data_IF_930030494837
#
_entry.id   IF_930030494837
#
_cell.length_a   1.000
_cell.length_b   1.000
_cell.length_c   1.000
_cell.angle_alpha   90.00
_cell.angle_beta   90.00
_cell.angle_gamma   90.00
#
_symmetry.space_group_name_H-M   'P 1'
#
loop_
_entity.id
_entity.type
_entity.pdbx_description
1 polymer ?
#
# COMPACT_ATOMS: atom_id res chain seq x y z
N UNK A 1 6.33 -2.07 10.25
CA UNK A 1 5.62 -1.39 10.15
C UNK A 1 6.16 0.10 9.44
N UNK A 2 5.53 0.71 8.07
CA UNK A 2 6.04 1.92 7.93
C UNK A 2 5.79 2.86 8.91
N UNK A 3 6.96 4.01 9.50
CA UNK A 3 7.25 5.17 10.14
C UNK A 3 6.66 6.15 9.17
N UNK A 4 7.80 6.13 8.28
CA UNK A 4 8.12 7.26 7.22
C UNK A 4 8.26 6.64 5.95
N UNK A 5 7.80 7.44 4.82
CA UNK A 5 7.89 7.09 3.25
C UNK A 5 8.06 8.32 2.81
N UNK A 6 9.30 8.63 1.60
CA UNK A 6 9.65 9.47 1.00
C UNK A 6 10.57 9.28 -0.32
N UNK A 7 9.44 9.98 -0.63
CA UNK A 7 10.45 10.21 -2.40
C UNK A 7 10.22 11.35 -3.41
N UNK A 8 10.96 11.46 -4.38
CA UNK A 8 10.87 12.51 -5.58
C UNK A 8 11.54 11.99 -6.82
N UNK A 9 11.32 12.94 -7.33
CA UNK A 9 10.81 12.73 -9.13
C UNK A 9 10.49 11.31 -9.39
N UNK A 10 9.45 11.07 -9.24
CA UNK A 10 8.60 10.24 -9.37
C UNK A 10 7.55 10.26 -10.02
N UNK A 11 7.09 9.90 -11.80
CA UNK A 11 5.02 10.42 -12.46
C UNK A 11 5.44 11.79 -11.98
N UNK A 12 4.01 12.11 -11.12
CA UNK A 12 3.77 13.51 -10.97
C UNK A 12 4.30 14.12 -9.87
N UNK A 13 5.61 13.33 -9.04
CA UNK A 13 6.10 14.30 -7.92
C UNK A 13 7.44 14.33 -8.55
N UNK A 14 7.68 16.16 -8.83
CA UNK A 14 8.72 16.90 -8.88
C UNK A 14 9.58 16.44 -8.02
N UNK A 15 9.43 17.16 -6.99
CA UNK A 15 9.53 17.61 -5.75
C UNK A 15 9.57 16.40 -4.30
N UNK A 16 10.41 16.86 -3.58
CA UNK A 16 10.33 15.56 -2.22
C UNK A 16 8.55 15.29 -1.99
N UNK A 17 7.47 14.30 -1.77
CA UNK A 17 6.70 14.18 -1.19
C UNK A 17 6.93 12.71 0.21
N UNK A 18 6.31 13.29 1.14
CA UNK A 18 6.41 12.97 2.42
C UNK A 18 5.01 12.46 3.07
N UNK A 19 5.07 10.99 3.16
CA UNK A 19 3.62 10.44 3.70
C UNK A 19 4.23 9.94 5.07
N UNK A 20 3.88 10.42 6.08
CA UNK A 20 4.46 9.80 7.80
C UNK A 20 2.98 8.72 8.37
N UNK A 21 3.28 8.15 9.37
CA UNK A 21 2.62 7.55 9.65
C UNK A 21 2.81 7.73 11.71
N UNK A 22 4.05 8.60 11.57
CA UNK A 22 4.33 8.88 13.45
C UNK A 22 3.01 9.56 13.56
N UNK A 23 2.46 8.87 14.48
CA UNK A 23 1.15 9.76 15.73
C UNK A 23 1.43 11.33 15.90
N UNK A 24 0.74 11.87 15.52
CA UNK A 24 0.53 13.45 16.22
C UNK A 24 0.48 13.56 17.74
N UNK A 25 0.84 14.72 18.51
CA UNK A 25 -0.16 14.65 19.57
C UNK A 25 -1.64 14.64 19.61
N UNK A 26 -2.22 14.55 18.50
CA UNK A 26 -3.87 13.70 18.51
C UNK A 26 -4.40 12.84 19.18
N UNK A 27 -5.29 12.81 19.83
CA UNK A 27 -5.86 11.49 20.93
C UNK A 27 -6.91 11.61 20.43
N UNK A 28 -7.52 11.61 19.72
CA UNK A 28 -8.59 10.78 19.11
C UNK A 28 -8.48 9.77 19.13
N UNK A 29 -9.45 8.82 19.36
CA UNK A 29 -9.70 7.25 19.07
C UNK A 29 -8.02 6.43 19.10
N UNK A 30 -7.67 7.46 19.85
CA UNK A 30 -5.58 6.55 19.43
C UNK A 30 -5.71 4.92 19.84
N UNK A 31 -6.21 4.14 20.39
CA UNK A 31 -6.39 2.88 20.47
C UNK A 31 -6.60 1.73 19.67
N UNK A 32 -7.16 2.60 18.58
CA UNK A 32 -8.00 1.99 17.28
C UNK A 32 -6.81 2.43 16.13
N UNK A 33 -5.88 3.58 16.46
CA UNK A 33 -5.38 4.07 15.22
C UNK A 33 -3.97 3.57 15.13
N UNK A 34 -3.27 3.68 16.37
CA UNK A 34 -2.06 3.18 16.43
C UNK A 34 -2.04 2.26 17.06
N UNK A 35 -0.27 2.02 16.90
CA UNK A 35 0.37 0.86 17.68
C UNK A 35 1.36 1.18 18.03
N UNK A 36 2.34 0.65 19.00
CA UNK A 36 3.16 0.70 19.63
C UNK A 36 4.74 0.02 19.60
N UNK A 37 5.77 0.71 18.61
CA UNK A 37 6.86 -0.22 18.40
C UNK A 37 7.95 0.51 19.05
N UNK A 38 8.94 -0.26 20.24
CA UNK A 38 9.98 0.54 20.26
C UNK A 38 9.68 2.04 20.61
N UNK A 39 8.76 2.62 21.79
CA UNK A 39 8.61 3.49 21.73
C UNK A 39 7.90 4.75 21.18
N UNK A 40 7.70 4.45 19.79
CA UNK A 40 7.49 5.32 19.05
C UNK A 40 5.95 5.11 18.79
N UNK A 41 4.70 5.72 18.38
CA UNK A 41 3.49 5.78 18.17
C UNK A 41 3.60 5.82 16.58
N UNK A 42 2.76 4.85 16.02
CA UNK A 42 2.43 4.23 14.80
C UNK A 42 1.50 4.27 13.96
N UNK A 43 0.49 4.93 13.13
CA UNK A 43 -0.37 4.82 12.47
C UNK A 43 -0.85 3.73 11.72
N UNK A 44 -1.78 2.99 12.30
CA UNK A 44 -2.20 1.80 11.34
C UNK A 44 -3.00 2.39 9.64
N UNK A 45 -3.52 3.73 9.16
CA UNK A 45 -4.01 3.95 8.25
C UNK A 45 -3.79 5.27 8.18
N UNK A 46 -3.48 5.46 6.78
CA UNK A 46 -3.49 6.42 6.01
C UNK A 46 -4.83 6.79 4.50
N UNK A 47 -5.12 7.84 4.53
CA UNK A 47 -6.20 8.11 4.22
C UNK A 47 -6.07 9.19 2.76
N UNK A 48 -5.92 9.21 1.69
CA UNK A 48 -5.29 9.83 0.39
C UNK A 48 -6.65 10.74 0.11
N UNK A 49 -7.04 11.74 -0.32
CA UNK A 49 -8.03 12.58 -0.99
C UNK A 49 -7.25 13.50 -1.63
N UNK A 50 -8.36 14.13 -2.87
CA UNK A 50 -7.54 14.72 -3.82
C UNK A 50 -8.48 14.75 -5.10
N UNK A 51 -8.12 15.74 -5.98
CA UNK A 51 -9.46 15.80 -7.54
C UNK A 51 -8.52 14.47 -8.56
N UNK A 52 -9.60 14.42 -9.07
CA UNK A 52 -8.81 13.65 -10.72
C UNK A 52 -7.41 14.33 -11.40
N UNK A 53 -6.62 13.07 -11.51
CA UNK A 53 -5.64 13.67 -11.76
C UNK A 53 -3.82 14.86 -11.08
N UNK A 54 -5.01 14.36 -9.72
CA UNK A 54 -3.98 15.06 -8.74
C UNK A 54 -2.91 14.17 -7.77
N UNK A 55 -2.26 13.53 -7.87
CA UNK A 55 -1.79 11.93 -7.51
C UNK A 55 -1.83 10.91 -6.40
N UNK A 56 -2.99 11.29 -6.54
CA UNK A 56 -3.10 9.91 -5.18
C UNK A 56 -2.81 8.65 -5.81
N UNK A 57 -2.99 8.03 -6.78
CA UNK A 57 -2.76 6.55 -7.43
C UNK A 57 -1.48 6.48 -7.03
N UNK A 58 -0.13 7.99 -7.56
CA UNK A 58 1.11 7.97 -7.98
C UNK A 58 1.78 7.91 -6.54
N UNK A 59 1.10 8.21 -5.27
CA UNK A 59 1.67 7.89 -3.97
C UNK A 59 1.17 6.67 -3.73
N UNK A 60 0.39 5.79 -4.08
CA UNK A 60 0.24 4.19 -3.66
C UNK A 60 1.36 3.80 -4.77
N UNK A 61 1.64 3.85 -5.92
CA UNK A 61 2.34 3.11 -7.04
C UNK A 61 3.87 3.44 -6.42
N UNK A 62 4.42 5.03 -5.87
CA UNK A 62 5.89 4.74 -5.16
C UNK A 62 6.23 4.33 -4.02
N UNK A 63 4.99 3.81 -3.54
CA UNK A 63 5.26 2.41 -2.31
C UNK A 63 5.53 1.32 -2.93
N UNK A 64 4.66 0.84 -3.78
CA UNK A 64 4.81 -0.36 -4.39
C UNK A 64 6.10 -0.32 -5.35
N UNK A 65 5.93 0.30 -5.84
CA UNK A 65 7.50 0.63 -7.08
C UNK A 65 8.45 0.12 -5.90
N UNK A 66 9.04 0.94 -4.51
CA UNK A 66 9.96 0.23 -4.04
C UNK A 66 10.27 -0.82 -3.57
N UNK A 67 8.78 -1.42 -3.57
CA UNK A 67 8.30 -3.09 -2.80
C UNK A 67 8.97 -3.48 -4.01
N UNK A 68 8.72 -3.24 -4.49
CA UNK A 68 9.02 -4.46 -6.37
C UNK A 68 11.01 -4.39 -6.36
N UNK A 69 11.11 -2.99 -6.25
CA UNK A 69 12.46 -2.87 -6.39
C UNK A 69 13.67 -3.79 -5.31
N UNK A 70 13.21 -3.69 -4.12
CA UNK A 70 13.11 -4.75 -2.89
C UNK A 70 13.40 -6.32 -3.08
N UNK A 71 12.25 -6.53 -3.71
CA UNK A 71 11.69 -7.99 -3.88
C UNK A 71 11.91 -8.78 -5.67
N UNK A 72 12.18 -7.67 -6.39
CA UNK A 72 12.17 -8.39 -7.85
C UNK A 72 13.75 -8.46 -8.51
N UNK A 73 14.19 -9.51 -8.38
CA UNK A 73 15.75 -9.87 -8.89
C UNK A 73 15.61 -9.97 -10.67
N UNK A 74 16.65 -8.93 -11.15
CA UNK A 74 16.68 -8.77 -12.02
C UNK A 74 17.12 -10.27 -12.95
N UNK A 75 16.99 -10.74 -13.93
CA UNK A 75 17.80 -11.83 -14.95
C UNK A 75 19.11 -11.56 -15.67
N UNK A 76 18.76 -10.23 -16.26
CA UNK A 76 20.34 -10.02 -16.71
C UNK A 76 20.64 -8.19 -16.55
N UNK A 77 21.62 -7.00 -17.03
CA UNK A 77 21.56 -6.19 -16.86
C UNK A 77 21.26 -4.98 -17.78
N UNK A 78 20.35 -5.71 -19.01
CA UNK A 78 19.67 -4.96 -19.99
C UNK A 78 17.94 -4.84 -19.85
N UNK A 79 17.35 -5.49 -18.57
CA UNK A 79 15.97 -5.37 -17.95
C UNK A 79 15.99 -3.79 -17.36
N UNK A 80 14.77 -3.02 -17.77
CA UNK A 80 14.54 -1.76 -16.86
C UNK A 80 14.40 -1.95 -15.76
N UNK A 81 14.24 -0.79 -15.03
CA UNK A 81 14.12 -1.09 -13.71
C UNK A 81 12.72 -0.62 -13.69
N UNK A 82 11.83 0.11 -14.28
CA UNK A 82 10.83 -0.04 -14.03
C UNK A 82 10.21 1.37 -13.28
N UNK A 83 11.69 2.65 -13.39
CA UNK A 83 11.27 3.29 -12.82
C UNK A 83 10.64 4.96 -14.50
N UNK A 84 9.87 5.71 -13.38
CA UNK A 84 9.72 6.80 -14.34
C UNK A 84 9.61 8.19 -13.78
N UNK A 85 10.59 9.04 -14.29
CA UNK A 85 10.78 10.21 -13.38
C UNK A 85 9.51 11.62 -14.08
N UNK A 86 9.82 12.15 -13.41
CA UNK A 86 8.46 13.61 -14.07
C UNK A 86 8.89 14.23 -15.19
N UNK A 87 7.74 13.99 -15.80
CA UNK A 87 8.18 13.85 -17.62
C UNK A 87 8.19 15.61 -17.77
N UNK A 88 7.32 16.78 -17.01
CA UNK A 88 6.46 17.79 -17.55
C UNK A 88 7.82 18.92 -17.11
N UNK A 89 8.81 18.15 -16.99
CA UNK A 89 9.90 19.29 -16.92
C UNK A 89 11.54 18.76 -17.47
N UNK A 90 12.27 19.84 -18.35
CA UNK A 90 13.06 19.25 -19.20
C UNK A 90 14.45 19.01 -18.31
N UNK A 91 14.31 19.56 -17.37
CA UNK A 91 15.44 19.19 -16.34
C UNK A 91 15.23 18.22 -15.24
N UNK A 92 14.40 17.91 -14.65
CA UNK A 92 13.92 16.80 -13.67
C UNK A 92 13.49 15.40 -14.27
N UNK A 93 12.94 15.79 -15.65
CA UNK A 93 13.15 13.49 -16.49
C UNK A 93 14.27 13.32 -17.01
N UNK A 94 15.61 13.95 -16.57
CA UNK A 94 16.82 13.43 -16.72
C UNK A 94 17.56 13.31 -15.59
N UNK A 95 16.83 13.63 -14.34
CA UNK A 95 17.32 13.35 -12.95
C UNK A 95 17.10 11.88 -12.59
N UNK A 96 17.61 11.27 -11.18
CA UNK A 96 17.30 10.35 -10.61
C UNK A 96 16.13 10.78 -9.66
N UNK A 97 15.65 9.14 -9.81
CA UNK A 97 14.47 9.75 -8.60
C UNK A 97 14.87 8.73 -7.27
N UNK A 98 14.79 9.36 -6.20
CA UNK A 98 14.65 8.90 -5.00
C UNK A 98 14.16 8.81 -4.19
N UNK A 99 14.18 7.64 -3.23
CA UNK A 99 13.12 6.62 -2.65
C UNK A 99 13.97 6.35 -0.41
N UNK A 100 13.05 6.79 0.17
CA UNK A 100 13.77 6.42 1.23
C UNK A 100 12.81 6.19 2.56
N UNK A 101 12.59 5.37 2.89
CA UNK A 101 11.58 4.58 3.91
C UNK A 101 12.63 4.37 5.35
N UNK A 102 11.30 4.61 6.00
CA UNK A 102 11.46 4.64 7.76
C UNK A 102 10.91 3.56 7.94
N UNK A 103 11.13 2.38 8.79
CA UNK A 103 10.07 1.56 8.99
C UNK A 103 10.61 0.61 10.47
N UNK A 104 10.08 0.07 10.56
CA UNK A 104 10.07 -1.17 11.32
C UNK A 104 10.55 -2.39 10.97
N UNK A 105 11.17 -3.16 11.42
CA UNK A 105 11.17 -4.90 10.79
C UNK A 105 11.10 -5.23 12.61
N UNK A 106 9.97 -5.72 12.78
CA UNK A 106 10.03 -6.76 14.47
C UNK A 106 10.10 -5.07 15.64
N UNK A 107 10.71 -5.41 16.04
CA UNK A 107 11.13 -3.67 17.10
C UNK A 107 12.33 -2.47 17.16
N UNK A 108 13.01 -3.05 15.86
CA UNK A 108 14.05 -2.67 15.27
C UNK A 108 13.77 -1.55 13.87
N UNK A 109 14.30 -0.01 14.40
CA UNK A 109 13.81 0.63 13.32
C UNK A 109 15.21 0.76 12.29
N UNK A 110 14.80 0.77 11.34
CA UNK A 110 15.51 0.62 9.83
C UNK A 110 15.23 2.20 9.21
N UNK A 111 16.53 2.70 8.44
CA UNK A 111 16.23 3.43 7.07
C UNK A 111 16.92 2.56 5.90
N UNK A 112 16.11 2.64 5.52
CA UNK A 112 16.33 2.19 3.64
C UNK A 112 16.32 3.64 2.76
N UNK A 113 17.35 4.00 2.28
CA UNK A 113 17.08 4.67 1.23
C UNK A 113 17.98 4.39 -0.44
N UNK A 114 17.32 4.54 -1.78
CA UNK A 114 17.74 4.05 -2.70
C UNK A 114 17.31 5.03 -4.08
N UNK A 115 18.11 5.20 -4.36
CA UNK A 115 18.48 6.41 -6.24
C UNK A 115 18.70 5.39 -7.09
N UNK A 116 17.35 6.09 -8.04
CA UNK A 116 17.61 5.10 -9.50
C UNK A 116 17.25 5.96 -10.37
N UNK A 117 17.81 5.56 -11.66
CA UNK A 117 17.69 5.95 -12.93
C UNK A 117 16.93 4.86 -13.63
N UNK A 118 16.21 4.47 -14.68
CA UNK A 118 15.58 3.67 -15.42
C UNK A 118 16.20 2.49 -15.72
N UNK A 119 17.75 2.78 -16.60
CA UNK A 119 18.69 1.54 -16.68
C UNK A 119 19.47 1.06 -14.85
N UNK A 120 19.70 1.61 -13.97
CA UNK A 120 20.63 1.20 -12.78
C UNK A 120 19.73 1.98 -11.44
N UNK A 121 20.52 1.28 -10.23
CA UNK A 121 20.36 2.05 -9.19
C UNK A 121 22.09 2.63 -9.06
N UNK A 122 21.65 3.66 -8.77
CA UNK A 122 22.73 4.55 -8.66
C UNK A 122 23.37 4.66 -7.11
N UNK A 123 22.50 4.61 -6.14
CA UNK A 123 23.24 4.43 -4.63
C UNK A 123 22.08 3.72 -4.35
N UNK A 124 22.19 3.30 -3.17
CA UNK A 124 21.62 2.56 -2.58
C UNK A 124 22.35 1.80 -0.75
N UNK A 125 21.61 2.17 0.38
CA UNK A 125 21.94 2.26 1.88
C UNK A 125 21.05 1.60 2.62
N UNK A 126 21.31 1.00 3.80
CA UNK A 126 20.58 -0.13 4.71
C UNK A 126 21.24 0.37 6.05
N UNK A 127 20.20 1.27 6.99
CA UNK A 127 21.11 1.58 7.89
C UNK A 127 19.69 0.55 9.34
N UNK A 128 20.07 0.34 10.28
CA UNK A 128 19.36 -0.15 11.20
C UNK A 128 19.64 0.81 13.01
N UNK A 129 19.20 0.82 13.87
CA UNK A 129 19.14 0.99 15.30
C UNK A 129 19.39 -0.05 16.15
N UNK A 130 20.45 -0.71 16.10
CA UNK A 130 21.08 -1.39 17.83
C UNK A 130 21.10 -0.74 19.00
N UNK A 131 20.34 0.68 19.08
CA UNK A 131 20.41 1.81 20.08
C UNK A 131 20.02 3.34 19.41
N UNK A 132 20.76 3.85 19.91
CA UNK A 132 20.31 5.61 19.99
C UNK A 132 20.92 5.69 18.67
N UNK A 133 22.44 5.20 18.18
CA UNK A 133 22.72 5.70 17.05
C UNK A 133 22.63 4.54 15.58
N UNK A 134 22.50 5.26 14.65
CA UNK A 134 22.21 4.04 13.21
C UNK A 134 23.42 3.51 13.31
N UNK A 135 23.46 1.92 12.80
CA UNK A 135 24.51 0.76 12.06
C UNK A 135 24.14 1.04 10.78
N UNK A 136 25.31 1.39 9.77
CA UNK A 136 24.89 0.64 8.11
C UNK A 136 25.33 -1.30 8.34
N UNK A 137 24.14 -1.71 7.46
CA UNK A 137 24.31 -2.73 7.23
C UNK A 137 24.96 -3.07 6.21
N UNK A 138 24.34 -2.31 4.62
CA UNK A 138 25.46 -2.24 4.03
C UNK A 138 25.39 -1.06 3.22
N UNK A 139 26.15 -0.04 2.46
CA UNK A 139 26.08 0.56 1.45
C UNK A 139 26.31 0.68 -0.08
N UNK A 140 25.90 1.42 -1.40
CA UNK A 140 26.19 0.52 -2.56
C UNK A 140 26.34 2.14 -3.42
N UNK A 141 27.34 1.74 -4.45
CA UNK A 141 27.13 2.86 -5.35
C UNK A 141 27.96 2.18 -6.53
N UNK A 142 27.18 2.66 -8.18
CA UNK A 142 27.10 1.87 -8.99
C UNK A 142 27.98 2.96 -10.09
N UNK A 143 29.49 2.95 -10.18
CA UNK A 143 30.01 3.96 -11.14
C UNK A 143 30.18 3.59 -12.68
N UNK A 144 30.00 3.77 -13.67
CA UNK A 144 30.31 3.38 -15.19
C UNK A 144 29.80 1.78 -15.34
N UNK A 145 28.69 1.42 -14.50
CA UNK A 145 27.92 0.71 -14.69
C UNK A 145 28.74 -0.69 -13.97
N UNK A 146 29.55 -0.80 -13.09
CA UNK A 146 30.16 -1.36 -12.15
C UNK A 146 29.81 -0.74 -10.36
N UNK A 147 28.65 -1.91 -9.99
CA UNK A 147 28.20 -2.12 -8.85
C UNK A 147 29.61 -1.69 -7.81
N UNK A 148 29.43 -1.46 -6.70
CA UNK A 148 30.65 -1.25 -5.47
C UNK A 148 29.75 -1.77 -4.16
N UNK A 149 29.53 -2.71 -3.56
CA UNK A 149 29.15 -2.78 -1.86
C UNK A 149 30.25 -2.81 -1.16
N UNK A 150 29.88 -1.65 0.13
CA UNK A 150 30.08 -1.55 1.20
C UNK A 150 29.93 -2.08 2.32
N UNK A 151 30.42 -3.11 3.16
CA UNK A 151 29.47 -3.65 4.49
C UNK A 151 29.75 -2.58 5.83
N UNK A 152 29.16 -2.35 6.40
CA UNK A 152 28.99 -1.69 7.98
C UNK A 152 29.89 -3.05 8.72
N UNK A 153 30.39 -1.85 9.96
CA UNK A 153 31.70 -2.55 10.24
C UNK A 153 31.03 -3.82 11.49
N UNK A 154 29.28 -3.70 11.97
CA UNK A 154 28.91 -4.82 12.40
C UNK A 154 28.57 -6.03 11.92
N UNK A 155 28.56 -6.15 10.50
CA UNK A 155 28.53 -6.64 9.50
C UNK A 155 29.17 -7.97 9.52
N UNK A 156 28.93 -9.27 9.77
CA UNK A 156 29.49 -10.37 9.75
C UNK A 156 29.95 -11.73 8.70
N UNK A 157 29.99 -11.01 7.58
CA UNK A 157 30.19 -11.61 6.17
C UNK A 157 31.83 -12.23 6.00
N UNK A 158 31.73 -13.11 5.57
CA UNK A 158 33.64 -13.87 5.03
C UNK A 158 33.42 -13.52 3.50
N UNK A 159 35.15 -13.27 3.71
CA UNK A 159 35.50 -12.61 2.20
C UNK A 159 34.64 -13.12 0.66
N UNK A 160 34.55 -14.88 0.95
CA UNK A 160 33.74 -15.29 0.12
C UNK A 160 31.94 -14.97 0.15
N UNK A 161 31.57 -14.94 1.12
CA UNK A 161 30.07 -14.21 1.13
C UNK A 161 30.43 -12.66 0.39
N UNK A 162 31.06 -11.92 0.75
CA UNK A 162 30.90 -10.72 0.06
C UNK A 162 31.23 -10.57 -0.86
N UNK A 163 32.08 -11.11 -1.35
CA UNK A 163 32.39 -11.67 -2.96
C UNK A 163 31.02 -12.04 -3.69
N UNK A 164 30.54 -12.70 -3.07
CA UNK A 164 29.26 -13.78 -3.58
C UNK A 164 28.35 -12.49 -3.76
N UNK A 165 27.92 -11.64 -2.60
CA UNK A 165 27.12 -10.71 -2.84
C UNK A 165 27.60 -9.68 -4.21
N UNK A 166 28.91 -9.25 -4.26
CA UNK A 166 29.23 -8.22 -4.94
C UNK A 166 29.07 -8.38 -5.88
N UNK A 167 28.93 -9.85 -6.98
CA UNK A 167 29.28 -10.80 -8.05
C UNK A 167 27.80 -10.60 -8.72
N UNK A 168 26.36 -10.83 -7.18
CA UNK A 168 25.37 -11.41 -7.62
C UNK A 168 24.33 -9.85 -7.89
N UNK A 169 24.85 -8.86 -7.43
CA UNK A 169 24.18 -7.48 -7.99
C UNK A 169 24.61 -7.12 -8.98
N UNK A 170 23.54 -7.15 -9.71
CA UNK A 170 23.79 -6.31 -11.25
C UNK A 170 23.26 -4.72 -10.72
N UNK A 171 23.96 -4.19 -11.72
CA UNK A 171 23.47 -2.28 -11.84
C UNK A 171 21.91 -2.29 -11.20
N UNK A 172 21.06 -2.80 -12.26
CA UNK A 172 19.72 -2.74 -11.93
C UNK A 172 18.75 -3.47 -11.09
N UNK A 173 19.54 -4.15 -9.82
CA UNK A 173 19.34 -4.44 -8.99
C UNK A 173 19.02 -3.97 -8.21
N UNK A 174 19.02 -4.40 -6.69
CA UNK A 174 18.70 -3.55 -4.98
C UNK A 174 19.30 -4.58 -4.56
N UNK A 175 20.49 -4.09 -3.57
CA UNK A 175 21.09 -5.00 -2.44
C UNK A 175 20.51 -6.83 -2.21
N UNK A 176 19.08 -5.40 -1.48
CA UNK A 176 18.07 -6.12 -0.79
C UNK A 176 17.52 -7.49 -1.86
N UNK A 177 17.27 -6.97 -3.11
CA UNK A 177 16.60 -8.46 -3.93
C UNK A 177 17.75 -8.60 -4.75
N UNK A 178 19.26 -8.64 -4.72
CA UNK A 178 20.31 -9.48 -5.02
C UNK A 178 20.62 -10.43 -3.86
N UNK A 179 20.12 -10.48 -2.43
CA UNK A 179 20.30 -11.45 -1.60
C UNK A 179 19.52 -12.76 -2.02
N UNK A 180 18.52 -12.38 -2.18
CA UNK A 180 17.23 -13.47 -2.69
C UNK A 180 17.64 -14.30 -3.89
N UNK A 181 19.06 -14.20 -4.30
CA UNK A 181 19.83 -15.40 -5.41
C UNK A 181 20.87 -15.88 -4.81
N UNK A 182 21.39 -15.46 -3.74
CA UNK A 182 22.78 -15.61 -3.39
C UNK A 182 22.39 -16.91 -1.81
N UNK A 183 22.93 -17.83 -2.21
CA UNK A 183 23.11 -18.81 -1.55
C UNK A 183 24.27 -19.13 0.04
N UNK A 184 23.92 -17.95 0.83
CA UNK A 184 25.14 -17.92 2.12
C UNK A 184 23.90 -17.22 3.00
N UNK A 185 23.77 -16.86 4.60
CA UNK A 185 22.96 -16.43 5.54
C UNK A 185 23.65 -15.37 5.75
N UNK A 186 22.50 -13.99 5.61
CA UNK A 186 22.63 -12.56 5.68
C UNK A 186 21.55 -11.84 7.07
N UNK A 187 22.00 -12.73 8.50
CA UNK A 187 20.43 -12.34 9.08
C UNK A 187 19.86 -10.72 8.87
N UNK A 188 20.74 -9.64 9.00
CA UNK A 188 20.57 -8.42 8.85
C UNK A 188 19.59 -8.23 7.53
N UNK A 189 19.94 -8.57 6.77
CA UNK A 189 19.49 -8.62 4.93
C UNK A 189 18.50 -9.23 4.79
N UNK A 190 18.06 -10.61 5.54
CA UNK A 190 17.32 -11.74 5.31
C UNK A 190 15.86 -11.44 6.02
N UNK A 191 16.15 -10.52 7.40
CA UNK A 191 14.74 -10.24 7.86
C UNK A 191 14.22 -8.70 6.99
N UNK A 192 14.97 -8.43 6.45
CA UNK A 192 14.35 -6.63 5.85
C UNK A 192 14.01 -7.18 4.11
N UNK A 193 14.48 -8.59 3.75
CA UNK A 193 14.29 -8.86 2.54
C UNK A 193 12.27 -9.71 3.05
N UNK A 194 12.28 -10.33 4.32
CA UNK A 194 11.43 -11.21 4.62
C UNK A 194 10.38 -9.85 4.79
N UNK A 195 10.54 -8.66 5.18
CA UNK A 195 9.58 -7.68 5.47
C UNK A 195 8.70 -7.45 4.23
N UNK A 196 9.31 -6.69 3.12
CA UNK A 196 9.16 -6.74 2.07
C UNK A 196 8.01 -7.72 1.28
N UNK A 197 9.06 -9.19 1.45
CA UNK A 197 8.44 -9.95 1.01
C UNK A 197 7.06 -10.86 1.06
N UNK A 198 6.89 -10.44 2.84
CA UNK A 198 5.95 -11.13 3.31
C UNK A 198 5.22 -10.34 3.65
N UNK A 199 5.24 -9.18 4.01
CA UNK A 199 4.45 -8.36 5.04
C UNK A 199 3.67 -7.06 3.91
N UNK A 200 4.55 -6.84 3.14
CA UNK A 200 3.75 -6.16 1.50
C UNK A 200 3.37 -6.83 0.58
N UNK A 201 1.82 -6.41 0.70
CA UNK A 201 1.03 -7.03 -0.30
C UNK A 201 1.52 -5.66 -1.41
N UNK A 202 0.80 -6.45 -3.01
CA UNK A 202 1.05 -5.28 -4.22
C UNK A 202 0.26 -4.97 -3.98
N UNK A 203 0.39 -3.35 -4.53
CA UNK A 203 -0.76 -2.38 -4.51
C UNK A 203 -2.18 -2.67 -5.38
N UNK A 204 -3.11 -2.08 -4.79
CA UNK A 204 -4.88 -2.79 -5.23
C UNK A 204 -5.52 -1.36 -6.43
N UNK A 205 -5.58 -1.94 -7.33
CA UNK A 205 -5.52 -0.94 -8.14
C UNK A 205 -7.40 -1.58 -8.85
N UNK A 206 -7.65 -0.73 -8.90
CA UNK A 206 -9.54 -0.97 -9.40
C UNK A 206 -9.75 -2.38 -10.73
N UNK A 207 -8.84 -2.25 -11.26
CA UNK A 207 -9.00 -2.56 -12.77
C UNK A 207 -7.98 -4.30 -11.92
N UNK A 208 -7.96 -4.54 -10.72
CA UNK A 208 -6.96 -5.67 -10.67
C UNK A 208 -8.81 -6.52 -10.65
N UNK A 209 -7.84 -7.94 -10.52
CA UNK A 209 -9.17 -9.10 -10.11
C UNK A 209 -8.67 -9.89 -9.57
N UNK A 210 -9.66 -8.86 -8.22
CA UNK A 210 -9.58 -9.69 -6.75
C UNK A 210 -10.40 -10.95 -6.75
N UNK A 211 -11.11 -11.25 -8.04
CA UNK A 211 -11.77 -12.31 -7.44
C UNK A 211 -10.76 -13.54 -7.64
N UNK A 212 -9.89 -13.95 -8.78
CA UNK A 212 -9.23 -15.15 -9.31
C UNK A 212 -8.07 -15.57 -7.46
N UNK A 213 -7.83 -14.03 -7.35
CA UNK A 213 -6.72 -13.83 -5.95
C UNK A 213 -7.68 -14.24 -4.50
N UNK A 214 -8.65 -13.91 -5.16
CA UNK A 214 -9.50 -13.95 -3.54
C UNK A 214 -9.56 -15.80 -3.32
N UNK A 215 -10.38 -16.26 -4.72
CA UNK A 215 -10.89 -17.54 -4.75
C UNK A 215 -9.33 -18.39 -4.62
N UNK A 216 -8.30 -18.24 -4.91
CA UNK A 216 -7.10 -19.31 -4.72
C UNK A 216 -6.81 -19.18 -3.64
N UNK A 217 -7.27 -18.08 -2.86
CA UNK A 217 -7.03 -18.36 -0.92
C UNK A 217 -7.63 -19.00 -0.20
N UNK A 218 -8.92 -19.03 -1.08
CA UNK A 218 -10.35 -19.57 0.02
C UNK A 218 -9.92 -21.44 -0.54
N UNK A 219 -9.36 -21.79 -1.88
CA UNK A 219 -9.32 -23.48 -2.26
C UNK A 219 -8.28 -23.64 -1.46
N UNK A 220 -7.01 -22.76 -1.09
CA UNK A 220 -5.88 -23.17 -0.29
C UNK A 220 -6.00 -23.29 1.00
N UNK A 221 -7.24 -23.36 1.45
CA UNK A 221 -7.81 -23.09 3.00
C UNK A 221 -6.71 -22.60 3.89
N UNK A 222 -6.67 -20.96 3.44
CA UNK A 222 -5.39 -20.52 3.93
C UNK A 222 -6.66 -19.30 4.32
N UNK A 223 -7.95 -19.49 4.26
CA UNK A 223 -8.45 -18.11 4.18
C UNK A 223 -9.63 -18.59 5.33
N UNK A 224 -10.39 -17.78 6.09
CA UNK A 224 -11.24 -18.11 6.94
C UNK A 224 -12.55 -17.92 6.56
N UNK A 225 -12.95 -18.93 6.20
CA UNK A 225 -14.07 -19.30 5.29
C UNK A 225 -15.61 -18.87 6.09
N UNK A 226 -15.50 -18.30 7.62
CA UNK A 226 -16.60 -18.28 8.14
C UNK A 226 -16.68 -16.52 8.56
N UNK A 227 -15.70 -16.09 8.61
CA UNK A 227 -15.46 -14.78 8.59
C UNK A 227 -15.82 -14.18 7.23
N UNK A 228 -15.20 -14.97 6.27
CA UNK A 228 -15.61 -14.17 4.53
C UNK A 228 -17.26 -14.47 4.23
N UNK A 229 -17.86 -15.42 4.99
CA UNK A 229 -19.35 -15.37 5.07
C UNK A 229 -20.09 -14.73 5.57
N UNK A 230 -19.40 -14.21 6.67
CA UNK A 230 -20.04 -13.19 7.67
C UNK A 230 -19.96 -11.81 6.89
N UNK A 231 -19.15 -11.56 6.64
CA UNK A 231 -18.74 -10.35 5.54
C UNK A 231 -20.16 -10.27 4.44
N UNK A 232 -19.90 -11.23 3.95
CA UNK A 232 -21.03 -11.47 2.24
C UNK A 232 -22.30 -11.33 2.75
N UNK A 233 -22.91 -11.94 3.99
CA UNK A 233 -23.87 -11.63 5.00
C UNK A 233 -24.04 -10.65 5.22
N UNK A 234 -23.46 -9.46 5.30
CA UNK A 234 -23.52 -7.81 5.45
C UNK A 234 -23.84 -7.35 4.36
N UNK A 235 -23.27 -7.89 3.07
CA UNK A 235 -23.32 -7.31 1.93
C UNK A 235 -24.77 -7.84 1.17
N UNK A 236 -24.82 -8.77 1.46
CA UNK A 236 -26.24 -9.24 1.07
C UNK A 236 -26.72 -10.59 2.08
N UNK A 237 -27.78 -10.02 2.57
CA UNK A 237 -28.68 -10.78 3.72
C UNK A 237 -29.14 -12.32 3.44
N UNK A 238 -28.83 -12.79 2.03
CA UNK A 238 -29.89 -13.47 1.77
C UNK A 238 -28.36 -14.52 1.22
N UNK A 239 -26.87 -13.87 1.43
CA UNK A 239 -26.14 -15.39 0.97
C UNK A 239 -25.76 -16.26 2.64
N UNK A 240 -25.98 -17.30 2.58
CA UNK A 240 -25.65 -18.34 3.57
C UNK A 240 -25.02 -19.25 3.08
N UNK A 241 -24.45 -19.16 2.14
CA UNK A 241 -22.95 -20.29 1.72
C UNK A 241 -22.07 -19.71 0.71
N UNK A 242 -20.62 -20.18 0.58
CA UNK A 242 -20.92 -19.83 -0.99
C UNK A 242 -19.22 -21.25 -0.86
N UNK A 243 -19.18 -21.87 -1.59
CA UNK A 243 -17.99 -22.31 -2.28
C UNK A 243 -17.47 -22.43 -3.46
N UNK A 244 -16.78 -23.24 -3.88
CA UNK A 244 -15.69 -23.24 -4.46
C UNK A 244 -15.59 -24.70 -5.22
N UNK A 245 -16.15 -24.88 -6.44
CA UNK A 245 -16.07 -25.65 -7.31
C UNK A 245 -15.48 -26.03 -8.50
N UNK A 246 -15.26 -27.36 -8.87
CA UNK A 246 -14.31 -27.67 -10.27
C UNK A 246 -15.18 -27.86 -11.22
N UNK A 247 -14.86 -26.98 -12.39
CA UNK A 247 -15.70 -26.76 -13.36
C UNK A 247 -16.09 -28.25 -14.10
N UNK A 248 -17.21 -28.76 -13.96
CA UNK A 248 -17.45 -30.33 -14.67
C UNK A 248 -16.84 -30.17 -16.37
N UNK A 249 -16.60 -29.13 -16.79
CA UNK A 249 -16.24 -29.48 -18.10
C UNK A 249 -14.58 -28.61 -18.03
N UNK A 250 -14.36 -28.32 -17.73
CA UNK A 250 -13.05 -27.50 -17.39
C UNK A 250 -11.83 -27.51 -16.18
N UNK A 251 -11.48 -28.67 -16.33
CA UNK A 251 -11.27 -29.47 -14.44
C UNK A 251 -9.96 -28.42 -14.17
N UNK A 252 -9.78 -27.37 -14.87
CA UNK A 252 -8.50 -26.65 -14.63
C UNK A 252 -9.04 -25.13 -14.31
N UNK A 253 -10.33 -24.63 -14.68
CA UNK A 253 -10.91 -23.88 -14.11
C UNK A 253 -12.03 -24.18 -12.83
N UNK A 254 -12.20 -23.04 -11.73
CA UNK A 254 -12.70 -22.76 -10.33
C UNK A 254 -14.23 -22.36 -10.99
N UNK A 255 -14.96 -22.95 -10.27
CA UNK A 255 -16.51 -21.55 -10.35
C UNK A 255 -16.85 -21.57 -8.84
N UNK A 256 -16.82 -20.19 -8.57
CA UNK A 256 -17.31 -19.56 -7.28
C UNK A 256 -19.31 -19.45 -7.17
N UNK A 257 -19.55 -20.97 -5.98
CA UNK A 257 -21.39 -20.81 -6.34
C UNK A 257 -21.70 -19.95 -5.11
N UNK A 258 -22.51 -19.19 -5.32
CA UNK A 258 -22.97 -18.76 -3.61
C UNK A 258 -24.19 -19.14 -3.36
N UNK A 259 -24.66 -19.29 -1.87
CA UNK A 259 -26.20 -20.15 -1.54
C UNK A 259 -26.40 -18.86 -0.79
N UNK A 260 -27.98 -19.04 -1.31
CA UNK A 260 -29.03 -17.80 -1.14
C UNK A 260 -30.05 -18.85 -0.57
N UNK A 261 -30.41 -18.16 0.84
CA UNK A 261 -31.30 -18.69 1.79
C UNK A 261 -32.34 -17.51 1.81
N UNK A 262 -33.60 -18.06 0.70
CA UNK A 262 -35.12 -16.75 0.72
C UNK A 262 -36.02 -17.41 1.72
N UNK A 263 -36.10 -16.57 2.71
CA UNK A 263 -37.45 -17.19 3.75
C UNK A 263 -38.94 -15.88 3.22
N UNK A 264 -39.87 -16.89 2.80
CA UNK A 264 -41.14 -15.85 2.29
C UNK A 264 -42.13 -16.58 3.22
N UNK A 265 -43.03 -15.82 3.87
CA UNK A 265 -44.02 -16.45 5.05
C UNK A 265 -43.62 -17.58 5.70
N UNK A 266 -42.58 -17.80 6.25
CA UNK A 266 -41.97 -18.80 7.16
C UNK A 266 -41.15 -19.83 6.82
N UNK A 267 -41.38 -19.99 5.07
CA UNK A 267 -40.84 -21.20 4.26
C UNK A 267 -39.38 -21.03 3.93
N UNK A 268 -38.41 -21.34 4.28
CA UNK A 268 -37.23 -21.16 3.49
C UNK A 268 -36.82 -22.05 2.50
N UNK A 269 -36.19 -21.53 1.38
CA UNK A 269 -35.91 -22.29 0.51
C UNK A 269 -34.22 -21.88 -0.11
N UNK A 270 -33.38 -22.54 -0.55
CA UNK A 270 -32.24 -22.72 -0.86
C UNK A 270 -32.14 -22.48 -2.34
N UNK A 271 -31.22 -21.10 -2.80
CA UNK A 271 -31.02 -21.57 -4.08
C UNK A 271 -29.50 -20.91 -4.31
N UNK A 272 -28.87 -21.42 -5.44
CA UNK A 272 -27.35 -21.47 -5.72
C UNK A 272 -27.28 -20.39 -7.04
N UNK A 273 -26.35 -19.56 -7.19
CA UNK A 273 -25.74 -18.70 -8.17
C UNK A 273 -24.45 -18.99 -8.04
N UNK A 274 -24.18 -18.66 -9.38
CA UNK A 274 -23.27 -18.87 -10.11
C UNK A 274 -22.23 -17.02 -9.32
N UNK A 275 -20.99 -17.11 -9.30
CA UNK A 275 -20.28 -15.45 -9.44
C UNK A 275 -20.62 -14.40 -10.29
N UNK A 276 -20.73 -15.47 -11.65
CA UNK A 276 -20.97 -14.12 -12.61
C UNK A 276 -22.31 -13.38 -12.58
N UNK A 277 -22.88 -14.06 -11.86
CA UNK A 277 -24.53 -13.83 -11.62
C UNK A 277 -24.92 -12.46 -10.72
N UNK A 278 -23.77 -12.47 -9.84
CA UNK A 278 -23.54 -11.93 -8.93
C UNK A 278 -23.31 -10.15 -8.73
N UNK A 279 -24.10 -9.37 -8.12
CA UNK A 279 -23.56 -8.25 -7.90
C UNK A 279 -22.35 -7.67 -8.08
N UNK A 280 -21.87 -7.15 -8.92
CA UNK A 280 -20.41 -6.03 -8.66
C UNK A 280 -19.50 -5.98 -7.48
N UNK A 281 -20.31 -4.93 -7.05
CA UNK A 281 -20.36 -4.91 -5.36
C UNK A 281 -20.31 -6.20 -3.98
N UNK A 282 -20.88 -7.08 -4.21
CA UNK A 282 -21.05 -8.38 -3.64
C UNK A 282 -19.50 -9.21 -3.94
N UNK A 283 -19.19 -9.03 -4.99
CA UNK A 283 -17.90 -9.78 -5.57
C UNK A 283 -16.82 -8.95 -5.30
N UNK A 284 -16.78 -7.42 -5.34
CA UNK A 284 -15.58 -6.51 -4.52
C UNK A 284 -15.79 -6.96 -3.20
N UNK A 285 -16.38 -7.31 -2.48
CA UNK A 285 -16.77 -7.40 -0.98
C UNK A 285 -16.37 -8.31 -0.90
N UNK A 286 -16.22 -9.45 -1.54
CA UNK A 286 -15.75 -10.76 -1.29
C UNK A 286 -14.16 -10.59 -1.40
N UNK A 287 -13.34 -10.30 -2.54
CA UNK A 287 -12.30 -9.76 -2.45
C UNK A 287 -11.85 -8.89 -1.51
N UNK A 288 -12.06 -8.09 -1.45
CA UNK A 288 -11.63 -7.42 -0.29
C UNK A 288 -11.40 -7.68 1.36
N UNK A 289 -12.91 -8.68 1.51
CA UNK A 289 -12.86 -9.84 2.81
C UNK A 289 -11.56 -10.33 2.61
N UNK A 290 -10.81 -11.30 2.43
CA UNK A 290 -9.54 -12.12 1.91
C UNK A 290 -8.33 -10.72 2.00
N UNK A 291 -8.53 -9.84 1.95
CA UNK A 291 -7.44 -8.79 2.22
C UNK A 291 -7.49 -8.17 3.46
N UNK A 292 -8.85 -7.88 4.24
CA UNK A 292 -9.31 -7.73 5.33
C UNK A 292 -8.81 -8.53 6.59
N UNK A 293 -9.28 -10.10 5.76
CA UNK A 293 -8.96 -11.41 6.92
C UNK A 293 -7.20 -11.31 7.00
N UNK A 294 -6.08 -10.86 6.04
CA UNK A 294 -4.85 -11.05 5.86
C UNK A 294 -4.12 -10.04 6.64
N UNK A 295 -5.30 -8.59 7.09
CA UNK A 295 -4.43 -7.36 7.46
C UNK A 295 -4.96 -7.55 9.06
N UNK A 296 -5.81 -8.47 9.14
CA UNK A 296 -6.22 -8.85 10.87
C UNK A 296 -5.16 -10.40 11.69
N UNK A 297 -5.40 -10.93 10.45
CA UNK A 297 -4.83 -12.40 11.28
C UNK A 297 -3.01 -12.13 10.70
N UNK A 298 -2.51 -11.54 10.01
CA UNK A 298 -0.95 -11.26 9.73
C UNK A 298 -0.49 -9.87 9.99
N UNK A 299 0.97 -9.17 10.07
CA UNK A 299 1.58 -8.10 10.32
C UNK A 299 1.52 -7.60 8.57
N UNK A 300 0.60 -7.09 7.84
CA UNK A 300 0.31 -7.08 6.52
C UNK A 300 0.17 -5.22 6.26
N UNK A 301 1.14 -4.69 4.96
CA UNK A 301 0.90 -3.42 4.18
C UNK A 301 0.55 -3.68 3.17
N UNK A 302 -1.05 -2.69 3.14
CA UNK A 302 -1.59 -2.40 1.83
C UNK A 302 -1.82 -1.45 1.03
N UNK A 303 -1.44 -0.41 -0.55
CA UNK A 303 -1.35 0.53 -0.62
C UNK A 303 -2.59 0.08 -1.50
N UNK A 304 -4.08 0.67 -1.74
CA UNK A 304 -5.37 0.29 -2.10
C UNK A 304 -5.75 1.55 -2.59
N UNK A 305 -5.98 1.89 -3.99
CA UNK A 305 -6.69 2.99 -4.86
C UNK A 305 -8.37 2.52 -5.44
N UNK A 306 -8.63 3.68 -4.95
CA UNK A 306 -10.50 3.75 -4.47
C UNK A 306 -10.91 2.81 -4.10
N UNK A 307 -10.50 2.40 -2.47
CA UNK A 307 -11.00 1.49 -2.00
C UNK A 307 -12.17 1.04 -1.80
N UNK A 308 -13.45 2.38 -1.80
CA UNK A 308 -14.76 2.44 -1.76
C UNK A 308 -15.17 1.51 -3.20
N UNK A 309 -14.29 1.94 -4.43
CA UNK A 309 -14.79 1.11 -5.40
C UNK A 309 -15.76 -0.02 -5.53
N UNK A 310 -16.80 0.56 -6.33
CA UNK A 310 -18.57 -0.30 -6.09
C UNK A 310 -19.00 -1.14 -4.77
N UNK A 311 -18.56 -0.16 -4.00
CA UNK A 311 -18.99 -0.56 -2.10
C UNK A 311 -20.18 0.45 -2.31
N UNK A 312 -21.47 0.07 -1.50
CA UNK A 312 -22.31 0.88 -0.98
C UNK A 312 -21.17 2.17 0.82
N UNK A 313 -21.38 2.94 0.82
CA UNK A 313 -20.59 3.40 1.61
C UNK A 313 -20.85 3.08 2.80
N UNK A 314 -21.38 2.24 3.39
CA UNK A 314 -21.74 1.61 4.95
C UNK A 314 -20.74 0.38 5.38
N UNK A 315 -20.98 -0.19 3.67
CA UNK A 315 -19.72 -1.07 3.64
C UNK A 315 -18.07 -0.74 3.72
N UNK A 316 -18.39 0.35 2.84
CA UNK A 316 -16.94 0.71 3.34
C UNK A 316 -16.43 1.01 4.52
N UNK A 317 -17.59 1.83 5.38
CA UNK A 317 -17.66 2.08 6.84
C UNK A 317 -16.75 1.24 7.35
N UNK A 318 -17.69 -0.11 7.27
CA UNK A 318 -17.59 -1.32 8.04
C UNK A 318 -16.27 -2.34 7.78
N UNK A 319 -15.69 -2.37 6.65
CA UNK A 319 -14.68 -2.58 6.05
C UNK A 319 -13.36 -1.62 7.18
N UNK A 320 -13.03 -0.34 6.77
CA UNK A 320 -12.55 0.52 7.40
C UNK A 320 -12.67 0.03 9.17
N UNK A 321 -13.72 0.33 9.93
CA UNK A 321 -14.01 -0.14 11.67
C UNK A 321 -13.04 -1.44 11.32
N UNK A 322 -14.00 -2.20 11.01
CA UNK A 322 -12.95 -4.04 11.53
C UNK A 322 -11.61 -3.72 11.42
N UNK A 323 -10.72 -2.68 10.41
CA UNK A 323 -9.63 -3.20 10.42
C UNK A 323 -8.86 -2.33 11.58
N UNK A 324 -9.63 -1.00 11.55
CA UNK A 324 -8.97 -0.29 12.90
C UNK A 324 -9.32 -0.78 14.60
N UNK A 325 -10.43 -1.73 14.36
CA UNK A 325 -10.89 -2.48 15.99
C UNK A 325 -10.08 -3.49 15.97
N UNK A 326 -9.54 -4.21 15.19
CA UNK A 326 -9.22 -5.96 14.90
C UNK A 326 -7.26 -6.17 14.67
N UNK A 327 -7.31 -4.99 13.85
CA UNK A 327 -5.91 -5.34 13.44
C UNK A 327 -4.93 -4.90 14.67
N UNK A 328 -3.61 -5.60 14.68
CA UNK A 328 -2.53 -4.92 15.25
C UNK A 328 -1.42 -4.08 15.00
N UNK A 329 -0.52 -4.78 14.14
CA UNK A 329 0.58 -3.86 13.20
C UNK A 329 0.28 -4.08 11.48
N UNK A 330 -0.92 -4.66 11.56
CA UNK A 330 -0.89 -3.84 9.96
C UNK A 330 -0.76 -2.44 9.30
N UNK A 331 -0.97 -2.32 8.00
CA UNK A 331 -1.12 -0.54 7.40
C UNK A 331 -1.91 -0.81 6.69
N UNK A 332 -2.65 0.01 6.22
CA UNK A 332 -3.49 0.31 4.94
C UNK A 332 -3.39 1.64 4.59
N UNK A 333 -3.23 1.83 3.57
CA UNK A 333 -2.95 2.89 2.77
C UNK A 333 -3.79 3.42 1.82
N UNK A 334 -4.82 3.72 1.55
CA UNK A 334 -5.57 3.67 0.57
C UNK A 334 -6.11 5.55 0.13
N UNK A 335 -6.69 5.61 -1.21
CA UNK A 335 -7.26 6.43 -2.06
C UNK A 335 -8.68 6.49 -2.41
N UNK A 336 -9.44 7.61 -1.68
CA UNK A 336 -10.98 7.76 -1.93
C UNK A 336 -11.48 8.79 -2.36
N UNK A 337 -12.53 8.69 -3.22
CA UNK A 337 -13.30 10.08 -3.58
C UNK A 337 -14.54 10.33 -2.18
N UNK A 338 -14.72 9.01 -1.74
CA UNK A 338 -16.08 9.29 -0.07
C UNK A 338 -15.77 10.28 0.51
N UNK A 339 -16.03 11.72 0.81
CA UNK A 339 -15.68 12.28 1.53
C UNK A 339 -16.83 11.79 2.60
N UNK A 340 -17.57 11.16 3.49
CA UNK A 340 -18.40 11.05 4.04
C UNK A 340 -17.29 10.53 5.36
N UNK A 341 -16.07 10.12 5.50
CA UNK A 341 -15.35 9.69 6.36
C UNK A 341 -15.05 10.93 6.91
N UNK A 342 -14.61 12.05 6.16
CA UNK A 342 -14.65 13.73 6.91
C UNK A 342 -15.53 14.23 7.71
N UNK A 343 -16.41 13.66 8.18
CA UNK A 343 -17.27 13.62 8.83
C UNK A 343 -17.94 12.76 9.83
N UNK A 344 -16.90 12.55 9.77
CA UNK A 344 -16.44 11.27 11.42
C UNK A 344 -16.33 12.03 12.67
N UNK A 345 -16.54 11.90 13.81
CA UNK A 345 -15.90 12.65 14.86
C UNK A 345 -14.96 11.79 15.51
N UNK A 346 -14.71 10.66 15.20
CA UNK A 346 -13.38 10.00 15.69
C UNK A 346 -12.56 9.70 14.36
N UNK A 347 -12.64 10.53 13.37
CA UNK A 347 -11.56 10.68 12.94
C UNK A 347 -10.46 11.62 12.84
N UNK A 348 -9.28 10.70 12.96
CA UNK A 348 -7.68 11.55 13.19
C UNK A 348 -7.18 12.21 12.21
N UNK A 349 -7.12 13.67 12.51
CA UNK A 349 -6.39 14.62 11.62
C UNK A 349 -4.75 13.68 10.93
N UNK A 350 -4.22 13.39 11.41
CA UNK A 350 -2.46 12.98 10.92
C UNK A 350 -3.04 11.36 9.82
N UNK A 351 -3.81 10.89 9.92
CA UNK A 351 -4.40 9.90 8.99
C UNK A 351 -4.82 10.41 7.76
N UNK A 352 -5.22 11.59 7.54
CA UNK A 352 -5.90 12.36 6.19
C UNK A 352 -5.01 12.82 5.74
N UNK A 353 -4.82 12.91 4.78
CA UNK A 353 -3.69 13.38 3.47
C UNK A 353 -4.11 14.07 2.11
N UNK A 354 -3.88 15.34 1.72
CA UNK A 354 -4.46 15.39 0.24
C UNK A 354 -2.91 15.44 -0.30
N UNK A 355 -3.70 15.07 -1.81
CA UNK A 355 -2.88 15.97 -2.84
C UNK A 355 -3.41 16.64 -3.96
N UNK A 356 -2.78 17.34 -4.29
CA UNK A 356 -3.31 18.63 -5.12
C UNK A 356 -1.96 18.67 -6.41
N UNK A 357 -2.71 19.34 -7.41
CA UNK A 357 -1.76 19.36 -8.92
C UNK A 357 -1.31 21.11 -8.96
N UNK A 358 0.34 20.91 -8.51
CA UNK A 358 0.67 22.44 -8.84
C UNK A 358 0.65 23.15 -10.08
N UNK A 359 0.72 24.42 -10.34
CA UNK A 359 0.65 25.34 -11.74
C UNK A 359 1.77 24.44 -12.85
N UNK A 360 2.90 24.09 -12.34
CA UNK A 360 3.91 23.48 -12.74
C UNK A 360 3.59 21.79 -13.21
N UNK A 361 2.68 21.36 -13.24
CA UNK A 361 1.78 19.66 -13.12
C UNK A 361 2.43 19.04 -12.20
N UNK A 362 2.79 18.95 -11.24
CA UNK A 362 3.54 18.87 -9.97
C UNK A 362 2.90 18.37 -9.01
N UNK A 363 2.59 16.81 -8.54
CA UNK A 363 1.97 16.85 -7.47
C UNK A 363 2.48 17.09 -5.67
N UNK A 364 2.16 18.08 -5.13
CA UNK A 364 2.08 18.06 -3.81
C UNK A 364 1.15 17.22 -2.44
N UNK A 365 2.13 16.38 -1.80
CA UNK A 365 1.23 15.72 -0.89
C UNK A 365 1.25 16.38 0.60
N UNK A 366 -0.12 16.33 1.45
CA UNK A 366 0.19 17.26 2.29
C UNK A 366 -0.58 16.82 3.38
N UNK A 367 -0.92 16.79 5.12
CA UNK A 367 -1.72 16.45 6.14
C UNK A 367 -3.13 17.53 6.20
N UNK A 368 -3.98 16.34 6.49
CA UNK A 368 -4.91 17.54 7.17
C UNK A 368 -4.18 17.89 8.55
N UNK A 369 -3.58 17.30 9.54
CA UNK A 369 -2.57 18.05 10.33
C UNK A 369 -1.69 19.21 10.51
N UNK A 370 -1.76 19.63 9.27
CA UNK A 370 -0.64 20.49 8.77
C UNK A 370 -1.94 21.99 8.85
N UNK A 371 -2.89 21.57 9.47
CA UNK A 371 -4.23 22.74 9.28
C UNK A 371 -4.64 22.94 10.21
N UNK A 372 -4.21 24.21 10.87
CA UNK A 372 -4.77 24.90 12.43
C UNK A 372 -6.71 24.53 12.35
N UNK A 373 -7.41 23.96 12.88
CA UNK A 373 -8.73 23.60 12.62
C UNK A 373 -8.86 23.87 14.14
N UNK A 374 -9.71 24.35 14.27
CA UNK A 374 -10.26 24.65 15.48
C UNK A 374 -11.34 23.24 15.91
N UNK A 375 -11.54 23.08 17.19
CA UNK A 375 -12.04 21.50 17.92
C UNK A 375 -13.88 21.75 17.17
N UNK A 376 -14.30 20.85 17.37
CA UNK A 376 -15.72 20.83 16.76
C UNK A 376 -16.37 21.18 15.41
N UNK A 377 -15.00 22.07 14.44
CA UNK A 377 -15.47 22.18 13.05
C UNK A 377 -15.18 20.92 12.32
N UNK A 378 -16.77 20.53 11.54
CA UNK A 378 -16.30 19.46 10.58
C UNK A 378 -15.48 19.51 9.25
N UNK A 379 -14.94 18.63 9.42
CA UNK A 379 -13.63 18.34 8.25
C UNK A 379 -14.08 18.53 6.88
N UNK A 380 -15.26 17.51 6.61
CA UNK A 380 -16.41 17.43 5.89
C UNK A 380 -16.85 18.89 4.92
N UNK A 381 -16.97 20.04 6.25
CA UNK A 381 -17.59 20.88 6.00
C UNK A 381 -16.19 22.07 5.40
N UNK A 382 -15.30 21.84 6.02
CA UNK A 382 -14.03 22.71 5.72
C UNK A 382 -13.58 22.51 4.69
N UNK A 383 -13.71 21.15 3.98
CA UNK A 383 -13.18 20.25 2.48
C UNK A 383 -14.13 20.95 1.61
N UNK A 384 -15.62 21.25 1.89
CA UNK A 384 -16.08 21.51 1.29
C UNK A 384 -16.40 23.24 0.96
N UNK A 385 -15.91 24.01 2.00
CA UNK A 385 -15.36 25.25 1.37
C UNK A 385 -14.56 25.60 1.21
N UNK A 386 -13.79 24.49 0.62
CA UNK A 386 -12.41 24.67 0.04
C UNK A 386 -11.31 25.16 0.88
N UNK A 387 -11.21 25.12 2.36
CA UNK A 387 -10.17 25.49 3.00
C UNK A 387 -9.20 24.34 3.12
N UNK A 388 -8.93 23.39 2.54
CA UNK A 388 -7.68 22.26 2.34
C UNK A 388 -7.16 21.74 0.93
N UNK A 389 -7.78 22.98 -0.16
CA UNK A 389 -7.75 22.53 -1.68
C UNK A 389 -8.20 21.13 -1.49
N UNK A 390 -7.49 20.69 -3.03
CA UNK A 390 -7.50 19.53 -3.56
C UNK A 390 -8.84 19.00 -3.96
N UNK A 391 -9.19 20.32 -4.73
CA UNK A 391 -10.66 20.33 -5.29
C UNK A 391 -10.71 20.16 -6.99
N UNK A 392 -11.59 19.70 -7.77
CA UNK A 392 -11.16 19.44 -9.26
C UNK A 392 -11.96 20.99 -9.31
N UNK A 393 -11.41 21.64 -10.49
CA UNK A 393 -11.19 23.15 -10.73
C UNK A 393 -12.18 23.21 -12.30
N UNK A 394 -14.00 23.25 -11.99
CA UNK A 394 -14.37 23.20 -12.96
C UNK A 394 -14.44 24.14 -13.86
N UNK A 395 -14.85 25.36 -13.89
CA UNK A 395 -14.38 26.10 -14.40
C UNK A 395 -16.09 26.92 -14.24
N UNK A 396 -16.58 27.45 -15.54
CA UNK A 396 -18.02 27.91 -16.22
C UNK A 396 -18.64 26.96 -16.67
N UNK A 397 -19.93 26.83 -16.09
CA UNK A 397 -21.01 25.42 -16.81
C UNK A 397 -21.14 25.98 -17.93
N UNK A 398 -20.91 27.50 -18.29
CA UNK A 398 -21.52 27.58 -19.80
C UNK A 398 -20.56 27.73 -20.64
N UNK A 399 -20.94 26.97 -21.69
CA UNK A 399 -19.98 25.99 -23.01
C UNK A 399 -20.83 27.49 -23.91
N UNK A 400 -19.78 28.43 -24.46
CA UNK A 400 -20.23 29.47 -25.63
C UNK A 400 -20.19 27.79 -26.97
N UNK A 401 -21.43 28.00 -27.68
CA UNK A 401 -21.73 28.06 -28.84
C UNK A 401 -21.38 28.66 -29.45
N UNK A 402 -19.95 28.44 -30.66
CA UNK A 402 -19.25 28.56 -31.71
C UNK A 402 -20.20 29.33 -33.24
#
# INVERSE_FOLDING_TARGET
>A
MILEFKYRNFRSAKDWQVLSFEASSDKVAEQYYTTVINDTRILKLGILYGANASGKTNVLLALDFLRKLAISPKINKTQPIGFTPFLLDDVTKKEPGIFELIFFVEEVKHIYCIEVNNGAVLKETLKYYPGKQPAEVFSRVTINGITRIQLGSKVKLNVAEQEKLQVNTLSNMSVISAYATANFIFPELERVYNYFQKQWLPVLLPQIDLKTWATGEVEAEKENKAFLLDLLHRADFNISGFDVQQNENDKKNTELMFEHTISIAGEASVHYLPDTLESAGTMRYYGLGTILNTLLERNAIIPVDELENSLHPDLFFHFINLFLVNSTRSQLVFSTHNLQLLDTDDLRKDVVWFTEKRDDGSTELFSLDDFNIRNGVSFLNAYNAGKFGAKPMLGSIFIPKK
#
